data_IF_697641541467
#
_entry.id   IF_697641541467
#
_cell.length_a   1.000
_cell.length_b   1.000
_cell.length_c   1.000
_cell.angle_alpha   90.00
_cell.angle_beta   90.00
_cell.angle_gamma   90.00
#
_symmetry.space_group_name_H-M   'P 1'
#
loop_
_entity.id
_entity.type
_entity.pdbx_description
1 polymer ?
#
# COMPACT_ATOMS: atom_id res chain seq x y z
N UNK A 1 7.38 12.06 20.11
CA UNK A 1 6.72 12.03 18.76
C UNK A 1 6.87 10.78 18.33
N UNK A 2 6.08 9.34 17.80
CA UNK A 2 6.49 8.12 17.22
C UNK A 2 6.04 8.39 15.70
N UNK A 3 7.52 8.20 14.88
CA UNK A 3 7.29 7.82 13.67
C UNK A 3 7.31 6.14 13.35
N UNK A 4 6.25 5.72 12.79
CA UNK A 4 6.42 4.78 11.62
C UNK A 4 7.40 4.19 11.20
N UNK A 5 8.15 3.57 11.01
CA UNK A 5 9.05 3.23 9.98
C UNK A 5 9.51 2.15 9.55
N UNK A 6 9.23 1.84 8.26
CA UNK A 6 9.27 0.74 7.42
C UNK A 6 10.09 0.95 6.18
N UNK A 7 10.89 -0.49 6.08
CA UNK A 7 11.77 -1.00 5.05
C UNK A 7 11.21 -2.11 3.87
N UNK A 8 10.91 -1.13 2.83
CA UNK A 8 10.15 -2.07 2.15
C UNK A 8 10.65 -2.03 0.62
N UNK A 9 10.90 -3.11 -0.19
CA UNK A 9 11.37 -2.91 -1.51
C UNK A 9 9.38 -2.87 -2.55
N UNK A 10 9.03 -1.71 -2.98
CA UNK A 10 7.61 -1.72 -3.23
C UNK A 10 7.87 -1.75 -4.75
N UNK A 11 7.18 -2.52 -5.74
CA UNK A 11 6.99 -2.31 -7.00
C UNK A 11 6.08 -0.83 -6.83
N UNK A 12 6.17 -0.14 -8.65
CA UNK A 12 5.34 0.82 -8.88
C UNK A 12 3.86 0.46 -8.54
N UNK A 13 3.39 -0.55 -9.26
CA UNK A 13 1.81 -1.39 -8.84
C UNK A 13 1.37 -0.78 -7.12
N UNK A 14 2.63 -1.86 -6.65
CA UNK A 14 2.49 -2.02 -4.71
C UNK A 14 2.30 -0.32 -4.58
N UNK A 15 2.74 0.29 -5.12
CA UNK A 15 3.21 1.92 -4.45
C UNK A 15 1.73 2.41 -4.35
N UNK A 16 1.36 2.49 -5.77
CA UNK A 16 0.28 3.15 -5.83
C UNK A 16 -1.12 2.47 -5.38
N UNK A 17 -1.18 0.94 -5.42
CA UNK A 17 -1.97 0.75 -4.70
C UNK A 17 -2.12 1.21 -3.53
N UNK A 18 -0.84 1.18 -2.49
CA UNK A 18 -0.71 1.68 -1.53
C UNK A 18 -1.26 2.98 -1.24
N UNK A 19 -1.11 4.10 -2.06
CA UNK A 19 -1.12 5.32 -2.12
C UNK A 19 -2.60 5.68 -2.16
N UNK A 20 -3.53 5.04 -2.63
CA UNK A 20 -5.07 4.77 -2.59
C UNK A 20 -5.64 4.67 -1.80
N UNK A 21 -4.71 2.96 -1.31
CA UNK A 21 -6.05 3.12 0.07
C UNK A 21 -5.31 4.07 1.10
N UNK A 22 -3.98 4.59 1.12
CA UNK A 22 -3.98 6.65 2.37
C UNK A 22 -4.88 7.46 1.51
N UNK A 23 -5.53 7.33 0.30
CA UNK A 23 -6.25 8.22 0.21
C UNK A 23 -7.73 8.00 0.38
N UNK A 24 -7.90 7.13 1.12
CA UNK A 24 -9.23 6.23 1.98
C UNK A 24 -10.23 5.19 0.33
N UNK A 25 -9.34 5.27 -0.53
CA UNK A 25 -10.04 4.30 -1.66
C UNK A 25 -10.28 2.97 -0.90
N UNK A 26 -11.79 2.08 -1.77
CA UNK A 26 -12.19 0.90 -1.56
C UNK A 26 -11.05 0.15 -2.57
N UNK A 27 -10.83 -1.29 -2.05
CA UNK A 27 -10.15 -2.13 -2.61
C UNK A 27 -11.15 -2.25 -4.51
N UNK A 28 -12.08 -1.73 -4.68
CA UNK A 28 -13.31 -1.56 -5.44
C UNK A 28 -12.75 -0.82 -6.14
N UNK A 29 -12.29 0.28 -5.97
CA UNK A 29 -12.86 2.03 -6.07
C UNK A 29 -10.85 1.53 -6.86
N UNK A 30 -10.14 0.94 -5.86
CA UNK A 30 -8.72 1.21 -6.71
C UNK A 30 -8.79 -0.02 -8.35
N UNK A 31 -9.62 -1.07 -8.20
CA UNK A 31 -9.26 -1.80 -9.32
C UNK A 31 -10.62 -1.38 -10.26
N UNK A 32 -11.27 -0.43 -9.82
CA UNK A 32 -11.33 0.57 -11.30
C UNK A 32 -10.56 2.00 -12.00
N UNK A 33 -10.29 2.29 -10.53
CA UNK A 33 -9.33 3.59 -10.96
C UNK A 33 -8.32 2.88 -12.10
N UNK A 34 -7.80 2.02 -11.70
CA UNK A 34 -6.26 1.09 -12.28
C UNK A 34 -6.65 0.62 -13.29
N UNK A 35 -8.07 0.38 -13.68
CA UNK A 35 -8.57 -0.62 -14.83
C UNK A 35 -7.76 -2.54 -14.59
N UNK A 36 -7.64 -2.76 -13.14
CA UNK A 36 -7.34 -3.90 -13.49
C UNK A 36 -8.42 -4.75 -12.81
N UNK A 37 -8.29 -6.06 -12.16
CA UNK A 37 -9.29 -6.65 -11.57
C UNK A 37 -9.13 -7.05 -9.53
N UNK A 38 -10.46 -6.88 -9.29
CA UNK A 38 -10.64 -6.65 -8.35
C UNK A 38 -9.46 -7.96 -7.49
N UNK A 39 -9.44 -8.78 -8.73
CA UNK A 39 -8.57 -9.98 -7.46
C UNK A 39 -7.00 -9.62 -7.67
N UNK A 40 -6.83 -9.15 -8.70
CA UNK A 40 -5.23 -8.49 -8.85
C UNK A 40 -4.84 -7.18 -7.74
N UNK A 41 -6.02 -6.65 -7.38
CA UNK A 41 -5.89 -5.38 -6.63
C UNK A 41 -5.58 -6.33 -4.81
N UNK A 42 -6.03 -7.51 -4.65
CA UNK A 42 -5.93 -8.14 -3.91
C UNK A 42 -5.03 -8.76 -3.40
N UNK A 43 -4.47 -9.45 -4.79
CA UNK A 43 -2.86 -9.64 -5.05
C UNK A 43 -1.92 -8.80 -4.42
N UNK A 44 -2.40 -7.78 -4.65
CA UNK A 44 -1.21 -6.69 -4.36
C UNK A 44 -1.22 -5.91 -2.67
N UNK A 45 -2.62 -6.17 -2.32
CA UNK A 45 -2.84 -6.11 -0.68
C UNK A 45 -2.36 -7.10 -0.26
N UNK A 46 -1.95 -7.96 -0.21
CA UNK A 46 -1.26 -9.27 -0.12
C UNK A 46 0.18 -9.02 0.10
N UNK A 47 0.12 -8.72 -1.01
CA UNK A 47 2.03 -8.66 -1.15
C UNK A 47 2.06 -7.40 -0.28
N UNK A 48 1.50 -6.33 -0.13
CA UNK A 48 2.31 -5.15 0.46
C UNK A 48 1.76 -5.65 2.31
N UNK A 49 1.12 -6.17 2.55
CA UNK A 49 1.02 -6.95 3.75
C UNK A 49 1.53 -7.68 4.32
N UNK A 50 2.47 -7.91 3.45
CA UNK A 50 3.67 -9.22 3.21
C UNK A 50 5.15 -8.30 4.24
N UNK A 51 5.12 -7.33 2.86
CA UNK A 51 6.34 -6.84 3.01
C UNK A 51 6.12 -5.66 3.87
N UNK A 52 4.69 -5.28 4.38
CA UNK A 52 5.11 -4.22 5.90
C UNK A 52 4.88 -5.19 7.24
N UNK A 53 4.94 -6.22 7.03
CA UNK A 53 4.52 -7.24 8.26
C UNK A 53 3.61 -7.07 8.78
N UNK A 54 2.33 -6.86 7.94
CA UNK A 54 1.26 -6.62 9.03
C UNK A 54 0.00 -7.76 8.56
N UNK A 55 -1.26 -8.08 9.25
CA UNK A 55 -2.04 -9.80 8.93
C UNK A 55 -3.31 -9.12 8.54
N UNK A 56 -3.66 -7.79 8.53
CA UNK A 56 -5.00 -7.54 8.13
C UNK A 56 -4.76 -6.63 7.19
N UNK A 57 -5.96 -5.94 6.52
CA UNK A 57 -6.23 -4.97 5.42
C UNK A 57 -6.36 -3.99 6.28
N UNK A 58 -7.04 -4.34 7.37
CA UNK A 58 -7.78 -2.72 8.42
C UNK A 58 -6.10 -2.20 8.79
N UNK A 59 -5.02 -2.83 8.90
CA UNK A 59 -3.83 -2.17 9.51
C UNK A 59 -3.29 -1.74 8.21
N UNK A 60 -3.18 -2.22 7.14
CA UNK A 60 -2.30 -2.17 5.87
C UNK A 60 -2.78 -0.77 5.31
N UNK A 61 -4.30 -0.41 5.44
CA UNK A 61 -5.10 0.83 5.42
C UNK A 61 -4.83 1.84 6.20
N UNK A 62 -4.29 1.58 8.04
CA UNK A 62 -4.03 2.42 8.49
C UNK A 62 -2.16 2.93 8.56
N UNK A 63 -1.52 2.41 7.82
CA UNK A 63 -0.21 2.53 7.31
C UNK A 63 -0.45 3.49 6.58
N UNK A 64 -0.98 3.01 5.34
CA UNK A 64 -0.72 4.05 4.33
C UNK A 64 -1.44 5.54 4.44
N UNK A 65 -2.81 5.49 5.56
CA UNK A 65 -3.19 6.76 5.64
C UNK A 65 -2.11 7.40 6.47
N UNK A 66 -0.90 6.87 7.34
CA UNK A 66 -0.22 7.63 8.21
C UNK A 66 0.62 7.71 7.35
N UNK A 67 1.05 7.21 6.11
CA UNK A 67 2.45 7.06 5.53
C UNK A 67 2.19 8.62 4.48
N UNK A 68 0.42 8.61 4.11
CA UNK A 68 0.05 10.07 2.90
C UNK A 68 0.13 11.35 3.84
N UNK A 69 0.05 10.60 5.22
CA UNK A 69 0.19 11.94 5.83
C UNK A 69 1.17 12.19 6.71
N UNK A 70 2.22 11.23 6.54
CA UNK A 70 3.70 12.07 6.91
C UNK A 70 4.22 11.22 8.29
N UNK A 71 3.61 10.74 8.80
CA UNK A 71 3.64 10.26 9.89
C UNK A 71 4.53 8.90 9.77
N UNK A 72 3.69 8.20 8.89
CA UNK A 72 4.76 6.87 9.13
C UNK A 72 5.63 7.28 7.43
N UNK A 73 6.63 6.71 7.74
CA UNK A 73 7.62 6.35 6.38
C UNK A 73 8.10 5.42 6.19
N UNK A 74 7.80 5.23 4.65
CA UNK A 74 8.13 3.91 4.41
C UNK A 74 9.31 4.15 3.13
N UNK A 75 10.37 3.09 3.84
CA UNK A 75 11.52 3.40 2.09
C UNK A 75 11.46 2.72 1.47
N UNK A 76 10.92 3.53 0.38
CA UNK A 76 10.87 2.35 -0.96
C UNK A 76 11.91 2.74 -1.74
N UNK A 77 12.68 1.08 -2.19
CA UNK A 77 13.35 0.84 -2.45
C UNK A 77 13.21 0.07 -3.84
N UNK A 78 14.22 0.20 -4.96
CA UNK A 78 13.63 -0.46 -5.80
C UNK A 78 12.72 -0.75 -6.77
N UNK A 79 11.92 0.65 -6.57
CA UNK A 79 11.03 0.56 -7.56
C UNK A 79 10.67 -0.12 -8.77
N UNK A 80 10.07 -1.07 -9.19
CA UNK A 80 10.02 -1.37 -10.93
C UNK A 80 8.39 -1.41 -10.95
N UNK A 81 8.72 -0.80 -13.01
CA UNK A 81 7.42 -1.33 -13.50
C UNK A 81 7.08 -2.99 -13.29
N UNK A 82 5.91 -3.13 -13.13
CA UNK A 82 5.14 -4.05 -13.36
C UNK A 82 3.90 -4.46 -14.06
#
# INVERSE_FOLDING_TARGET
>A
MNQIYARATLSQCETEVLRLLGDGKTTAEIAAKLEISLKTVNEYCARLKKKLDVAKLARLVRIAVLWRAGVAEIVVRGVRGE
#
